data_IF_458244402314
#
_entry.id   IF_458244402314
#
_cell.length_a   1.000
_cell.length_b   1.000
_cell.length_c   1.000
_cell.angle_alpha   90.00
_cell.angle_beta   90.00
_cell.angle_gamma   90.00
#
_symmetry.space_group_name_H-M   'P 1'
#
loop_
_entity.id
_entity.type
_entity.pdbx_description
1 polymer ?
#
# COMPACT_ATOMS: atom_id res chain seq x y z
N UNK A 1 -15.76 4.43 3.59
CA UNK A 1 -14.49 5.03 3.79
C UNK A 1 -14.99 7.26 2.87
N UNK A 2 -13.95 8.19 3.81
CA UNK A 2 -13.88 9.50 3.54
C UNK A 2 -13.07 9.40 3.14
N UNK A 3 -12.94 10.86 2.11
CA UNK A 3 -11.83 10.71 1.35
C UNK A 3 -10.02 11.12 1.96
N UNK A 4 -10.31 11.81 3.26
CA UNK A 4 -9.33 11.65 4.63
C UNK A 4 -8.89 10.80 5.42
N UNK A 5 -9.46 9.37 5.32
CA UNK A 5 -9.63 8.35 6.09
C UNK A 5 -9.08 7.02 4.55
N UNK A 6 -9.00 7.37 3.48
CA UNK A 6 -8.56 6.53 2.26
C UNK A 6 -7.53 7.01 1.93
N UNK A 7 -7.22 8.66 1.87
CA UNK A 7 -5.57 9.29 1.93
C UNK A 7 -4.45 8.34 3.39
N UNK A 8 -4.95 8.48 4.42
CA UNK A 8 -4.47 7.83 5.40
C UNK A 8 -4.22 6.61 5.13
N UNK A 9 -5.47 5.71 4.73
CA UNK A 9 -5.05 4.16 4.66
C UNK A 9 -4.04 4.02 3.61
N UNK A 10 -3.93 4.67 2.55
CA UNK A 10 -3.32 4.23 1.65
C UNK A 10 -1.76 4.55 1.50
N UNK A 11 -1.75 5.94 2.34
CA UNK A 11 -0.12 5.91 3.01
C UNK A 11 0.25 5.33 4.19
N UNK A 12 -0.34 4.73 5.12
CA UNK A 12 -0.09 4.18 5.90
C UNK A 12 -0.04 2.51 5.23
N UNK A 13 -0.71 2.16 4.18
CA UNK A 13 0.05 0.59 3.68
C UNK A 13 1.31 0.66 2.78
N UNK A 14 1.30 2.31 1.79
CA UNK A 14 2.80 2.58 1.11
C UNK A 14 3.82 2.74 2.25
N UNK A 15 4.00 2.95 3.28
CA UNK A 15 4.90 3.09 4.34
C UNK A 15 5.51 1.43 5.16
N UNK A 16 4.14 1.06 5.60
CA UNK A 16 4.36 -0.52 5.77
C UNK A 16 4.75 -1.53 4.57
N UNK A 17 4.49 -1.13 3.79
CA UNK A 17 5.44 -1.88 2.43
C UNK A 17 6.57 -1.39 1.96
N UNK A 18 7.10 -0.39 1.90
CA UNK A 18 8.66 -0.28 2.01
C UNK A 18 9.45 -0.57 2.83
N UNK A 19 8.77 -0.50 4.32
CA UNK A 19 9.05 -0.54 5.69
C UNK A 19 9.53 -2.43 5.52
N UNK A 20 8.62 -3.45 4.78
CA UNK A 20 8.67 -5.19 5.04
C UNK A 20 9.67 -4.98 3.52
N UNK A 21 9.99 -4.36 2.72
CA UNK A 21 11.03 -4.56 1.60
C UNK A 21 12.34 -4.15 1.92
N UNK A 22 12.52 -2.98 3.02
CA UNK A 22 13.75 -2.56 3.48
C UNK A 22 14.25 -3.54 4.79
N UNK A 23 13.20 -3.85 5.61
CA UNK A 23 13.65 -5.02 6.52
C UNK A 23 14.09 -6.20 5.65
N UNK A 24 14.14 -6.41 4.45
CA UNK A 24 14.18 -7.88 3.50
C UNK A 24 15.91 -7.55 3.01
N UNK A 25 15.83 -6.51 1.85
CA UNK A 25 16.65 -6.24 1.41
C UNK A 25 17.67 -5.25 1.77
N UNK A 26 17.52 -4.21 2.80
CA UNK A 26 18.14 -3.42 3.58
C UNK A 26 17.83 -2.33 2.56
N UNK A 27 17.12 -1.80 1.45
CA UNK A 27 16.64 -0.44 1.07
C UNK A 27 15.40 -1.04 0.20
N UNK A 28 15.14 0.10 -0.44
CA UNK A 28 14.07 0.05 -1.73
C UNK A 28 14.33 0.26 -3.06
N UNK A 29 14.32 -0.36 -3.82
CA UNK A 29 14.49 -0.39 -5.51
C UNK A 29 13.28 -0.46 -6.18
N UNK A 30 12.58 0.54 -6.98
CA UNK A 30 11.56 0.61 -7.57
C UNK A 30 11.16 -0.30 -9.05
N UNK A 31 12.66 -0.70 -9.54
CA UNK A 31 12.92 -1.44 -10.91
C UNK A 31 13.28 -2.47 -10.58
N UNK A 32 13.54 -3.03 -9.04
CA UNK A 32 13.48 -4.50 -8.84
C UNK A 32 12.18 -5.29 -8.90
N UNK A 33 12.24 -6.34 -9.20
CA UNK A 33 10.75 -7.28 -9.03
C UNK A 33 10.81 -7.95 -8.02
N UNK A 34 11.59 -8.44 -7.42
CA UNK A 34 11.43 -8.82 -6.34
C UNK A 34 11.44 -7.90 -4.78
N UNK A 35 11.79 -6.70 -5.09
CA UNK A 35 11.18 -5.83 -4.32
C UNK A 35 9.90 -5.43 -4.15
N UNK A 36 9.54 -5.23 -5.78
CA UNK A 36 7.85 -4.79 -6.19
C UNK A 36 6.82 -6.10 -5.71
N UNK A 37 7.45 -7.37 -5.17
CA UNK A 37 6.96 -8.43 -5.14
C UNK A 37 6.28 -8.62 -3.27
N UNK A 38 7.63 -8.22 -2.69
CA UNK A 38 7.54 -7.91 -1.51
C UNK A 38 6.31 -6.90 -0.99
N UNK A 39 6.93 -5.45 -1.77
CA UNK A 39 5.91 -4.51 -1.44
C UNK A 39 4.21 -4.62 -1.93
N UNK A 40 4.24 -4.91 -3.07
CA UNK A 40 2.53 -5.23 -3.48
C UNK A 40 1.66 -6.18 -2.36
N UNK A 41 2.37 -7.20 -1.94
CA UNK A 41 1.93 -8.46 -1.23
C UNK A 41 1.36 -7.46 0.25
N UNK A 42 2.86 -6.74 1.06
CA UNK A 42 2.18 -5.86 2.17
C UNK A 42 1.10 -5.26 1.52
N UNK A 43 1.13 -3.70 0.63
CA UNK A 43 0.35 -3.08 0.51
C UNK A 43 -1.27 -3.69 0.50
N UNK A 44 -1.30 -4.56 -0.67
CA UNK A 44 -2.45 -5.15 -0.94
C UNK A 44 -3.41 -5.81 0.48
N UNK A 45 -2.62 -6.68 1.01
CA UNK A 45 -2.55 -7.11 2.62
C UNK A 45 -3.06 -5.93 3.54
N UNK A 46 -2.93 -4.94 3.73
CA UNK A 46 -3.06 -3.73 4.58
C UNK A 46 -4.60 -3.64 4.08
N UNK A 47 -4.67 -2.94 3.32
CA UNK A 47 -5.91 -2.20 2.42
C UNK A 47 -7.05 -3.26 2.18
N UNK A 48 -6.58 -4.80 1.92
CA UNK A 48 -7.53 -6.11 2.44
C UNK A 48 -8.16 -6.12 3.99
N UNK A 49 -7.54 -6.17 4.98
CA UNK A 49 -7.53 -5.65 6.21
C UNK A 49 -7.90 -4.85 6.71
N UNK A 50 -7.99 -3.47 5.88
CA UNK A 50 -8.54 -2.06 6.73
C UNK A 50 -9.49 -1.65 6.40
N UNK A 51 -10.04 -2.23 4.87
CA UNK A 51 -10.80 -1.98 3.93
C UNK A 51 -11.36 -3.09 2.90
N UNK A 52 -11.78 -3.97 3.96
CA UNK A 52 -12.06 -5.42 2.42
C UNK A 52 -13.20 -5.07 1.68
N UNK A 53 -14.02 -4.15 2.10
CA UNK A 53 -15.18 -4.17 1.18
C UNK A 53 -15.18 -3.15 -0.07
N UNK A 54 -13.26 -2.52 -0.13
CA UNK A 54 -13.24 -1.11 -1.37
C UNK A 54 -12.41 -1.77 -2.01
N UNK A 55 -12.71 -1.68 -3.23
CA UNK A 55 -11.65 -1.86 -4.56
C UNK A 55 -10.38 -0.76 -4.15
N UNK A 56 -9.55 -1.07 -4.68
CA UNK A 56 -8.14 0.15 -4.97
C UNK A 56 -8.60 1.05 -6.35
N UNK A 57 -8.62 0.85 -6.84
CA UNK A 57 -9.63 1.95 -7.96
C UNK A 57 -10.20 2.93 -7.06
N UNK A 58 -11.11 2.67 -6.11
CA UNK A 58 -12.56 3.46 -5.45
C UNK A 58 -11.69 4.11 -4.57
N UNK A 59 -10.55 3.82 -4.51
CA UNK A 59 -10.07 4.21 -2.83
C UNK A 59 -9.17 5.26 -3.33
N UNK A 60 -8.30 5.00 -4.47
CA UNK A 60 -7.21 5.85 -5.28
C UNK A 60 -8.13 6.82 -6.07
N UNK A 61 -9.24 6.66 -6.14
CA UNK A 61 -10.44 7.65 -7.03
C UNK A 61 -10.84 8.76 -5.74
N UNK A 62 -11.31 8.20 -4.90
CA UNK A 62 -11.58 8.82 -3.55
C UNK A 62 -10.83 9.67 -2.46
N UNK A 63 -9.06 9.21 -2.76
CA UNK A 63 -8.09 9.71 -2.17
C UNK A 63 -7.92 11.17 -3.18
N UNK A 64 -7.91 11.22 -4.28
CA UNK A 64 -7.48 12.16 -5.37
C UNK A 64 -8.93 13.49 -5.95
N UNK A 65 -10.08 12.69 -5.77
CA UNK A 65 -11.11 13.95 -6.06
C UNK A 65 -11.09 14.76 -4.74
#
# INVERSE_FOLDING_TARGET
MNKIKAQTLLESADALAVADVVIQYGHYDADSKAHGDVYWRTFIHKLAQEAPNWKLPDLMQLAHS
#
